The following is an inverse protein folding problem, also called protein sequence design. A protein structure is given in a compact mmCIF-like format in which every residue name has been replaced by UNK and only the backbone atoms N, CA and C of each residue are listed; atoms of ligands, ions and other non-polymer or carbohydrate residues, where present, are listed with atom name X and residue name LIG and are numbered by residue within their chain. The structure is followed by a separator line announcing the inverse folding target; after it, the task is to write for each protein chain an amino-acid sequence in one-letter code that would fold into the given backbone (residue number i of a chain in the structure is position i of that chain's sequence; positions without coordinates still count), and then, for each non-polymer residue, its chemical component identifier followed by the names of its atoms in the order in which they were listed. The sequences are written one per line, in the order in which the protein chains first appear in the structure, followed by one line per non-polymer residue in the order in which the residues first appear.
data_IF_632966913728
#
_entry.id   IF_632966913728
#
_cell.length_a   1.000
_cell.length_b   1.000
_cell.length_c   1.000
_cell.angle_alpha   90.00
_cell.angle_beta   90.00
_cell.angle_gamma   90.00
#
_symmetry.space_group_name_H-M   'P 1'
#
loop_
_entity.id
_entity.type
_entity.pdbx_description
1 polymer ?
#
# COMPACT_ATOMS: atom_id res chain seq x y z
N UNK A 1 28.69 20.56 13.46
CA UNK A 1 27.20 19.92 12.55
C UNK A 1 26.26 20.83 13.22
N UNK A 2 25.39 21.46 12.06
CA UNK A 2 24.01 22.50 12.54
C UNK A 2 23.15 21.14 13.13
N UNK A 3 22.95 21.22 13.90
CA UNK A 3 21.58 20.49 14.53
C UNK A 3 20.64 20.50 13.67
N UNK A 4 20.32 19.67 12.84
CA UNK A 4 19.22 19.65 11.78
C UNK A 4 17.68 20.51 12.87
N UNK A 5 17.06 21.06 12.83
CA UNK A 5 16.27 21.15 13.21
C UNK A 5 14.76 20.33 13.02
N UNK A 6 14.26 19.87 14.43
CA UNK A 6 13.86 18.73 14.31
C UNK A 6 12.20 18.77 13.31
N UNK A 7 12.18 18.83 12.20
CA UNK A 7 11.49 18.95 11.21
C UNK A 7 10.26 18.97 11.77
N UNK A 8 9.63 17.98 12.33
CA UNK A 8 8.53 17.48 13.12
C UNK A 8 8.19 18.51 14.07
N UNK A 9 8.96 19.50 14.81
CA UNK A 9 8.20 20.52 15.83
C UNK A 9 7.99 21.73 14.96
N UNK A 10 7.05 21.72 14.22
CA UNK A 10 6.33 22.82 13.77
C UNK A 10 4.76 22.29 13.38
N UNK A 11 3.96 23.64 13.54
CA UNK A 11 2.71 23.79 13.44
C UNK A 11 2.08 22.77 12.37
N UNK A 12 2.81 23.14 11.18
CA UNK A 12 2.15 22.57 9.86
C UNK A 12 2.62 21.04 9.73
N UNK A 13 3.91 20.57 10.89
CA UNK A 13 4.06 18.73 10.79
C UNK A 13 2.87 18.53 12.04
N UNK A 14 2.18 19.42 13.19
CA UNK A 14 1.10 19.07 13.41
C UNK A 14 0.24 18.86 12.80
N UNK A 15 -0.39 19.87 11.74
CA UNK A 15 -1.62 19.73 11.18
C UNK A 15 -1.83 18.52 10.33
N UNK A 16 -0.77 18.32 9.60
CA UNK A 16 -0.34 17.06 8.38
C UNK A 16 -0.70 15.66 9.50
N UNK A 17 -0.11 15.86 10.73
CA UNK A 17 -0.15 14.21 11.47
C UNK A 17 -1.40 14.34 11.57
N UNK A 18 -2.72 15.64 12.33
CA UNK A 18 -3.67 15.26 12.54
C UNK A 18 -4.80 14.70 11.31
N UNK A 19 -4.73 15.66 10.16
CA UNK A 19 -5.16 15.27 8.80
C UNK A 19 -4.91 14.25 8.11
N UNK A 20 -3.94 13.49 8.77
CA UNK A 20 -3.73 12.02 7.92
C UNK A 20 -4.46 11.31 9.01
N UNK A 21 -3.89 11.65 10.26
CA UNK A 21 -4.71 10.42 11.18
C UNK A 21 -6.36 10.26 11.49
N UNK A 22 -6.99 12.19 11.23
CA UNK A 22 -7.87 11.82 10.75
C UNK A 22 -8.59 11.11 9.52
N UNK A 23 -7.91 10.94 8.33
CA UNK A 23 -7.96 9.97 7.21
C UNK A 23 -8.10 8.69 7.42
N UNK A 24 -6.79 8.50 8.54
CA UNK A 24 -6.87 6.78 8.75
C UNK A 24 -7.86 6.07 9.06
N UNK A 25 -9.00 6.79 9.28
CA UNK A 25 -10.01 6.50 10.36
C UNK A 25 -11.04 6.36 9.27
N UNK A 26 -10.91 6.46 8.28
CA UNK A 26 -12.12 6.86 7.48
C UNK A 26 -11.71 5.80 6.16
N UNK A 27 -10.51 5.50 6.23
CA UNK A 27 -10.32 3.92 5.26
C UNK A 27 -11.14 2.73 5.62
N UNK A 28 -11.55 2.16 4.76
CA UNK A 28 -12.41 0.98 4.66
C UNK A 28 -11.52 -0.29 5.36
N UNK A 29 -12.11 -0.99 6.32
CA UNK A 29 -11.70 -1.91 7.32
C UNK A 29 -11.75 -3.39 6.05
N UNK A 30 -10.15 -3.54 6.05
CA UNK A 30 -10.14 -5.30 5.11
C UNK A 30 -11.05 -5.84 6.36
N UNK A 31 -11.84 -6.83 5.71
CA UNK A 31 -12.33 -7.76 6.80
C UNK A 31 -11.51 -9.45 6.30
N UNK A 32 -10.95 -9.77 5.04
CA UNK A 32 -10.16 -10.68 4.96
C UNK A 32 -11.04 -11.75 4.38
N UNK A 33 -11.89 -11.44 3.61
CA UNK A 33 -12.79 -12.35 3.61
C UNK A 33 -12.87 -12.99 1.72
N UNK A 34 -11.49 -12.93 1.36
CA UNK A 34 -10.83 -13.27 0.37
C UNK A 34 -10.57 -14.63 0.33
N UNK A 35 -11.12 -15.46 -0.31
CA UNK A 35 -10.86 -16.68 -0.69
C UNK A 35 -9.18 -17.30 -0.97
N UNK A 36 -8.45 -15.81 -1.69
CA UNK A 36 -7.10 -16.30 -1.63
C UNK A 36 -6.05 -15.49 -0.98
N UNK A 37 -7.07 -14.92 0.24
CA UNK A 37 -5.76 -14.15 1.24
C UNK A 37 -4.53 -15.08 1.64
N UNK A 38 -4.49 -16.24 1.34
CA UNK A 38 -3.07 -17.42 1.96
C UNK A 38 -2.25 -17.00 0.80
N UNK A 39 -2.37 -16.58 -0.37
CA UNK A 39 -1.43 -15.99 -1.42
C UNK A 39 -1.14 -14.47 -1.11
N UNK A 40 -1.38 -13.76 -0.24
CA UNK A 40 -1.05 -12.47 -0.23
C UNK A 40 0.57 -12.25 0.05
N UNK A 41 0.76 -13.04 1.26
CA UNK A 41 2.74 -12.89 1.31
C UNK A 41 3.05 -12.90 -0.11
N UNK A 42 2.96 -14.11 -0.68
CA UNK A 42 3.76 -14.40 -1.88
C UNK A 42 3.58 -13.17 -3.17
N UNK A 43 2.31 -12.81 -3.58
CA UNK A 43 2.01 -11.69 -4.05
C UNK A 43 2.96 -10.15 -3.81
N UNK A 44 2.72 -10.09 -2.32
CA UNK A 44 3.60 -8.65 -1.76
C UNK A 44 5.44 -9.36 -1.97
N UNK A 45 5.93 -10.19 -1.73
CA UNK A 45 7.37 -10.78 -1.72
C UNK A 45 7.69 -10.44 -3.48
N UNK A 46 6.80 -11.11 -4.23
CA UNK A 46 6.84 -11.05 -6.01
C UNK A 46 7.00 -9.77 -6.38
N UNK A 47 6.01 -8.81 -5.81
CA UNK A 47 6.05 -7.46 -6.31
C UNK A 47 7.01 -6.87 -5.87
N UNK A 48 7.58 -7.34 -4.70
CA UNK A 48 9.02 -6.05 -3.85
C UNK A 48 10.22 -6.37 -4.87
N UNK A 49 10.52 -7.57 -5.33
CA UNK A 49 11.41 -8.10 -6.67
C UNK A 49 10.61 -6.95 -7.43
N UNK A 50 9.59 -6.91 -8.30
CA UNK A 50 9.42 -6.26 -9.53
C UNK A 50 10.00 -4.59 -9.21
N UNK A 51 9.06 -4.01 -7.90
CA UNK A 51 9.15 -3.00 -8.05
C UNK A 51 11.08 -2.26 -7.57
N UNK A 52 11.67 -3.23 -7.06
CA UNK A 52 13.30 -3.42 -6.57
C UNK A 52 14.13 -3.24 -8.08
N UNK A 53 13.73 -3.99 -9.03
CA UNK A 53 14.00 -3.91 -11.02
C UNK A 53 13.66 -2.70 -11.20
N UNK A 54 12.37 -2.27 -10.83
CA UNK A 54 11.85 -0.98 -11.86
C UNK A 54 12.38 0.56 -11.13
N UNK A 55 13.07 0.28 -10.03
CA UNK A 55 13.13 1.41 -8.87
C UNK A 55 11.81 2.42 -9.00
N UNK A 56 10.79 1.65 -8.16
CA UNK A 56 9.32 1.87 -7.75
C UNK A 56 9.95 2.95 -6.35
N UNK A 57 9.03 4.00 -5.93
CA UNK A 57 9.52 4.07 -4.60
C UNK A 57 8.79 3.09 -3.95
N UNK A 58 8.90 3.06 -2.75
CA UNK A 58 8.15 2.11 -1.14
C UNK A 58 7.10 2.83 -1.19
N UNK A 59 6.54 3.94 -1.38
CA UNK A 59 5.20 4.81 -0.96
C UNK A 59 4.67 3.80 -2.06
N UNK A 60 4.74 4.19 -3.28
CA UNK A 60 3.75 3.13 -4.24
C UNK A 60 4.18 1.79 -4.42
N UNK A 61 4.88 1.02 -3.84
CA UNK A 61 4.98 -0.52 -3.46
C UNK A 61 3.61 -0.81 -2.58
N UNK A 62 3.79 0.61 -0.99
CA UNK A 62 2.73 0.40 -0.36
C UNK A 62 1.23 0.52 -0.51
N UNK A 63 1.10 1.36 -1.46
CA UNK A 63 -0.17 1.61 -2.08
C UNK A 63 -0.60 0.83 -2.80
N UNK A 64 0.25 0.42 -3.95
CA UNK A 64 -0.12 -1.07 -4.66
C UNK A 64 -0.26 -2.23 -3.89
N UNK A 65 -0.16 -2.53 -2.54
CA UNK A 65 -0.59 -3.48 -1.72
C UNK A 65 -1.84 -3.41 -1.16
N UNK A 66 -1.98 -2.00 -0.65
CA UNK A 66 -3.07 -1.77 0.11
C UNK A 66 -4.39 -1.83 -1.17
N UNK A 67 -4.36 -1.23 -2.30
CA UNK A 67 -5.26 -1.38 -3.29
C UNK A 67 -5.61 -2.85 -3.50
N UNK A 68 -4.32 -4.11 -4.20
CA UNK A 68 -4.74 -4.88 -4.01
C UNK A 68 -5.46 -6.19 -2.73
N UNK A 69 -5.28 -5.94 -1.63
CA UNK A 69 -5.87 -6.20 -0.42
C UNK A 69 -7.35 -5.78 -0.92
N UNK A 70 -7.77 -4.27 -0.63
CA UNK A 70 -9.15 -4.06 -0.74
C UNK A 70 -9.61 -4.86 -2.43
N UNK A 71 -9.24 -4.99 -3.37
CA UNK A 71 -9.76 -5.49 -4.51
C UNK A 71 -10.15 -7.06 -4.16
N UNK A 72 -8.97 -7.70 -3.57
CA UNK A 72 -9.12 -9.18 -3.02
C UNK A 72 -10.19 -9.38 -1.80
N UNK A 73 -10.61 -8.63 -1.26
CA UNK A 73 -11.43 -8.79 -0.31
C UNK A 73 -12.53 -8.28 -0.63
N UNK A 74 -13.11 -7.73 -1.66
CA UNK A 74 -14.21 -6.89 -2.28
C UNK A 74 -14.85 -8.12 -3.51
N UNK A 75 -14.02 -8.62 -4.19
CA UNK A 75 -14.20 -9.62 -5.09
C UNK A 75 -13.45 -11.03 -5.26
N UNK A 76 -14.69 -11.91 -5.79
CA UNK A 76 -13.99 -12.90 -6.14
C UNK A 76 -13.21 -12.97 -7.14
N UNK A 77 -11.70 -13.22 -7.25
CA UNK A 77 -10.39 -13.52 -7.98
C UNK A 77 -9.89 -14.52 -8.22
N UNK A 78 -9.96 -15.32 -9.23
CA UNK A 78 -9.48 -16.54 -9.82
C UNK A 78 -8.08 -16.24 -9.72
N UNK A 79 -7.20 -17.74 -9.27
CA UNK A 79 -5.62 -17.63 -9.24
C UNK A 79 -5.23 -17.24 -9.90
N UNK A 80 -5.44 -17.78 -11.25
CA UNK A 80 -4.37 -16.95 -12.46
C UNK A 80 -4.52 -15.40 -12.84
N UNK A 81 -5.38 -14.72 -12.11
CA UNK A 81 -5.49 -13.44 -12.57
C UNK A 81 -4.60 -12.52 -11.41
N UNK A 82 -4.42 -13.46 -10.31
CA UNK A 82 -3.63 -12.47 -9.20
C UNK A 82 -2.09 -11.92 -9.33
N UNK A 83 -1.45 -12.26 -10.37
CA UNK A 83 -0.01 -11.69 -10.76
C UNK A 83 -0.66 -10.26 -11.66
N UNK A 84 -1.72 -10.78 -12.46
CA UNK A 84 -2.12 -9.33 -13.39
C UNK A 84 -2.49 -8.23 -12.36
N UNK A 85 -3.63 -8.99 -11.50
CA UNK A 85 -3.93 -7.49 -10.66
C UNK A 85 -3.11 -7.10 -9.73
N UNK A 86 -1.90 -7.77 -9.34
CA UNK A 86 -1.44 -7.13 -8.38
C UNK A 86 0.57 -6.23 -9.19
N UNK A 87 0.20 -6.32 -10.34
CA UNK A 87 0.84 -5.65 -11.72
C UNK A 87 -0.40 -4.19 -11.75
N UNK A 88 -1.19 -4.05 -11.83
CA UNK A 88 -2.31 -3.04 -12.01
C UNK A 88 -2.58 -2.31 -11.02
N UNK A 89 -2.39 -2.81 -9.52
CA UNK A 89 -2.54 -2.16 -8.26
C UNK A 89 -1.23 -1.16 -8.73
N UNK A 90 -0.01 -2.36 -9.11
CA UNK A 90 1.30 -1.45 -8.85
C UNK A 90 1.03 -0.16 -10.24
N UNK A 91 0.66 -0.66 -11.13
CA UNK A 91 0.52 0.33 -12.28
C UNK A 91 -0.47 1.92 -11.96
N UNK A 92 -1.41 1.71 -10.76
CA UNK A 92 -2.46 2.42 -10.78
C UNK A 92 -1.49 3.36 -9.53
N UNK A 93 -0.47 2.90 -8.97
CA UNK A 93 -0.08 3.23 -7.63
C UNK A 93 1.55 4.51 -7.80
N UNK A 94 2.01 4.37 -9.25
CA UNK A 94 3.19 4.75 -9.96
C UNK A 94 3.30 6.09 -10.98
#
# INVERSE_FOLDING_TARGET
MAIEQEWWQNKLAEDIYATLKLREQTVPALQGNSTQLWMRRHLVDWLSEIVGELGVCATAQHLAVHLLDHFMDGLEVEMAYLHLAALTCLLLAG
#
